data_IF_481177888899
#
_entry.id   IF_481177888899
#
_cell.length_a   1.000
_cell.length_b   1.000
_cell.length_c   1.000
_cell.angle_alpha   90.00
_cell.angle_beta   90.00
_cell.angle_gamma   90.00
#
_symmetry.space_group_name_H-M   'P 1'
#
loop_
_entity.id
_entity.type
_entity.pdbx_description
1 polymer ?
#
# COMPACT_ATOMS: atom_id res chain seq x y z
N UNK A 1 -50.23 -25.56 31.47
CA UNK A 1 -49.20 -25.55 30.23
C UNK A 1 -48.10 -25.35 29.48
N UNK A 2 -47.23 -25.32 29.98
CA UNK A 2 -46.04 -24.77 29.20
C UNK A 2 -45.43 -25.18 28.18
N UNK A 3 -45.50 -24.08 27.29
CA UNK A 3 -44.81 -24.61 26.10
C UNK A 3 -43.41 -23.92 25.78
N UNK A 4 -43.13 -24.70 25.45
CA UNK A 4 -40.85 -24.71 25.06
C UNK A 4 -40.56 -23.29 24.10
N UNK A 5 -40.29 -22.20 24.39
CA UNK A 5 -39.31 -20.95 23.57
C UNK A 5 -38.68 -22.05 23.16
N UNK A 6 -38.78 -21.95 22.16
CA UNK A 6 -37.72 -22.53 21.23
C UNK A 6 -36.29 -21.76 21.27
N UNK A 7 -35.29 -22.15 21.34
CA UNK A 7 -33.96 -21.64 21.31
C UNK A 7 -33.44 -21.33 20.08
N UNK A 8 -33.78 -19.95 19.97
CA UNK A 8 -32.69 -19.47 18.50
C UNK A 8 -31.27 -19.85 18.40
N UNK A 9 -31.16 -20.57 18.07
CA UNK A 9 -29.76 -21.37 17.64
C UNK A 9 -28.68 -19.83 17.32
N UNK A 10 -27.99 -19.14 17.67
CA UNK A 10 -27.26 -18.14 18.09
C UNK A 10 -26.14 -18.59 16.16
N UNK A 11 -26.32 -18.33 15.50
CA UNK A 11 -25.43 -18.01 14.26
C UNK A 11 -23.69 -17.61 15.18
N UNK A 12 -23.15 -18.61 15.26
CA UNK A 12 -21.99 -18.83 15.37
C UNK A 12 -21.19 -18.21 14.56
N UNK A 13 -20.49 -16.76 14.85
CA UNK A 13 -19.36 -16.18 13.53
C UNK A 13 -18.37 -17.05 14.02
N UNK A 14 -17.27 -17.62 12.94
CA UNK A 14 -15.96 -17.32 13.21
C UNK A 14 -15.29 -16.29 13.46
N UNK A 15 -15.67 -14.88 12.79
CA UNK A 15 -15.00 -14.04 13.20
C UNK A 15 -15.26 -13.40 15.11
N UNK A 16 -16.27 -13.90 15.52
CA UNK A 16 -16.84 -13.68 16.74
C UNK A 16 -15.26 -14.58 18.15
N UNK A 17 -14.88 -15.06 17.74
CA UNK A 17 -13.50 -16.22 18.35
C UNK A 17 -12.78 -15.36 18.95
N UNK A 18 -12.14 -15.10 20.28
CA UNK A 18 -11.10 -14.14 20.11
C UNK A 18 -9.56 -14.52 20.22
N UNK A 19 -9.42 -15.50 19.25
CA UNK A 19 -8.47 -16.09 18.96
C UNK A 19 -7.75 -16.00 17.39
N UNK A 20 -9.26 -15.00 16.98
CA UNK A 20 -9.37 -14.49 15.32
C UNK A 20 -8.47 -13.42 15.00
N UNK A 21 -7.20 -12.93 15.04
CA UNK A 21 -6.77 -11.40 15.10
C UNK A 21 -7.66 -10.88 13.59
N UNK A 22 -8.60 -10.24 13.90
CA UNK A 22 -9.33 -9.84 12.91
C UNK A 22 -8.90 -7.90 12.24
N UNK A 23 -8.58 -8.15 11.00
CA UNK A 23 -7.46 -7.02 10.44
C UNK A 23 -6.32 -6.70 10.30
N UNK A 24 -5.03 -7.67 10.97
CA UNK A 24 -3.85 -7.43 11.55
C UNK A 24 -3.21 -8.90 11.24
N UNK A 25 -2.16 -8.60 10.18
CA UNK A 25 -1.64 -10.04 9.53
C UNK A 25 -0.81 -9.87 11.01
N UNK A 26 -0.07 -11.72 10.65
CA UNK A 26 0.91 -11.93 11.72
C UNK A 26 1.80 -11.03 11.40
N UNK A 27 2.80 -11.35 12.31
CA UNK A 27 4.35 -10.25 12.25
C UNK A 27 5.13 -10.74 10.46
N UNK A 28 5.06 -12.05 10.73
CA UNK A 28 6.28 -12.52 9.26
C UNK A 28 5.30 -12.34 8.31
N UNK A 29 3.88 -12.13 7.71
CA UNK A 29 3.14 -11.56 6.84
C UNK A 29 3.14 -9.97 6.51
N UNK A 30 3.08 -9.49 7.68
CA UNK A 30 3.05 -7.94 7.71
C UNK A 30 4.77 -7.90 6.94
N UNK A 31 5.76 -8.16 7.57
CA UNK A 31 7.31 -8.15 6.83
C UNK A 31 7.13 -8.71 5.18
N UNK A 32 6.77 -9.88 4.83
CA UNK A 32 6.66 -10.20 3.62
C UNK A 32 5.92 -9.22 3.01
N UNK A 33 4.76 -9.09 2.80
CA UNK A 33 3.76 -7.69 2.18
C UNK A 33 4.93 -6.34 2.22
N UNK A 34 5.74 -5.81 3.26
CA UNK A 34 6.24 -4.74 2.78
C UNK A 34 7.77 -4.47 3.29
N UNK A 35 8.36 -5.82 2.72
CA UNK A 35 9.60 -5.56 2.45
C UNK A 35 10.31 -6.82 1.77
N UNK A 36 11.28 -6.35 0.65
CA UNK A 36 12.12 -7.22 0.20
C UNK A 36 13.36 -7.56 1.10
N UNK A 37 13.70 -8.57 0.87
CA UNK A 37 14.84 -9.23 1.92
C UNK A 37 16.19 -9.68 0.89
N UNK A 38 16.90 -9.39 1.09
CA UNK A 38 18.30 -9.98 0.47
C UNK A 38 19.26 -10.95 1.31
N UNK A 39 18.76 -11.72 0.33
CA UNK A 39 19.62 -13.19 0.95
C UNK A 39 20.67 -13.14 0.40
N UNK A 40 22.00 -14.16 1.15
CA UNK A 40 22.89 -14.12 0.39
C UNK A 40 22.93 -15.08 -1.09
N UNK A 41 21.85 -16.13 -1.32
CA UNK A 41 21.57 -16.66 -2.14
C UNK A 41 20.46 -15.72 -3.36
N UNK A 42 19.86 -15.47 -3.19
CA UNK A 42 18.60 -14.52 -3.94
C UNK A 42 17.95 -13.61 -3.21
N UNK A 43 17.54 -12.52 -3.66
CA UNK A 43 16.01 -11.50 -3.10
C UNK A 43 14.78 -12.61 -2.84
N UNK A 44 14.60 -12.05 -1.84
CA UNK A 44 12.70 -12.77 -1.59
C UNK A 44 11.95 -11.94 -1.35
N UNK A 45 10.82 -12.51 -1.40
CA UNK A 45 9.67 -11.32 -1.29
C UNK A 45 9.49 -10.28 -2.45
N UNK A 46 9.81 -10.30 -3.65
CA UNK A 46 10.28 -9.59 -4.88
C UNK A 46 8.73 -8.90 -5.25
N UNK A 47 7.94 -10.16 -5.00
CA UNK A 47 6.19 -10.02 -5.64
C UNK A 47 5.54 -9.04 -4.78
N UNK A 48 4.66 -8.19 -5.24
CA UNK A 48 3.78 -7.36 -4.52
C UNK A 48 2.44 -8.32 -4.25
N UNK A 49 2.23 -8.30 -3.36
CA UNK A 49 0.75 -9.03 -3.00
C UNK A 49 0.23 -8.61 -2.11
N UNK A 50 -0.87 -7.70 -3.20
CA UNK A 50 -1.45 -6.46 -3.23
C UNK A 50 -3.05 -6.17 -3.65
N UNK A 51 -3.09 -7.63 -4.47
CA UNK A 51 -4.54 -7.66 -4.97
C UNK A 51 -5.50 -7.49 -3.94
N UNK A 52 -6.46 -7.07 -4.66
CA UNK A 52 -7.92 -6.81 -3.32
C UNK A 52 -8.11 -7.70 -2.67
N UNK A 53 -8.16 -9.39 -3.15
CA UNK A 53 -8.28 -10.51 -2.51
C UNK A 53 -7.12 -11.16 -1.51
N UNK A 54 -6.48 -10.46 -1.80
CA UNK A 54 -5.05 -10.92 -0.54
C UNK A 54 -5.48 -10.78 0.65
N UNK A 55 -5.59 -11.89 1.64
CA UNK A 55 -5.63 -11.92 2.81
C UNK A 55 -7.45 -11.71 3.33
N UNK A 56 -7.99 -11.28 2.54
CA UNK A 56 -9.36 -11.15 2.84
C UNK A 56 -10.31 -12.45 3.70
N UNK A 57 -9.60 -13.33 3.79
CA UNK A 57 -9.53 -14.63 5.48
C UNK A 57 -9.54 -13.61 6.29
N UNK A 58 -8.44 -13.23 6.59
CA UNK A 58 -7.84 -12.68 7.45
C UNK A 58 -8.60 -10.77 8.21
N UNK A 59 -9.48 -10.72 7.31
CA UNK A 59 -10.28 -9.43 7.77
C UNK A 59 -9.58 -8.44 6.93
N UNK A 60 -8.30 -8.27 5.67
CA UNK A 60 -7.80 -7.28 5.44
C UNK A 60 -8.72 -6.72 3.92
N UNK A 61 -9.02 -5.52 4.05
CA UNK A 61 -9.26 -4.95 2.83
C UNK A 61 -8.06 -4.00 1.97
N UNK A 62 -7.85 -4.66 1.38
CA UNK A 62 -6.77 -4.44 0.46
C UNK A 62 -7.03 -3.77 -1.07
N UNK A 63 -8.77 -3.28 -1.30
CA UNK A 63 -8.86 -2.54 -2.50
C UNK A 63 -8.80 -1.47 -2.93
N UNK A 64 -8.11 -1.19 -4.59
CA UNK A 64 -7.52 0.13 -4.87
C UNK A 64 -8.29 1.01 -4.63
N UNK A 65 -8.21 1.79 -3.50
CA UNK A 65 -8.82 2.94 -3.45
C UNK A 65 -8.29 4.42 -4.16
N UNK A 66 -9.13 5.22 -4.36
CA UNK A 66 -8.01 6.27 -5.14
C UNK A 66 -7.81 7.36 -3.99
N UNK A 67 -9.01 7.73 -3.19
CA UNK A 67 -8.76 8.45 -2.52
C UNK A 67 -7.50 7.80 -0.94
N UNK A 68 -7.39 6.78 -0.81
CA UNK A 68 -6.16 5.90 0.11
C UNK A 68 -4.90 6.34 -0.92
N UNK A 69 -4.79 6.15 -2.41
CA UNK A 69 -4.21 6.64 -2.76
C UNK A 69 -3.68 7.63 -3.04
N UNK A 70 -4.12 8.80 -3.16
CA UNK A 70 -3.73 9.93 -3.17
C UNK A 70 -3.55 10.55 -1.33
N UNK A 71 -3.99 9.95 -0.61
CA UNK A 71 -3.63 10.24 0.47
C UNK A 71 -2.18 9.97 0.81
N UNK A 72 -1.89 8.51 0.52
CA UNK A 72 -0.56 8.55 0.61
C UNK A 72 0.69 8.01 -0.33
N UNK A 73 0.03 8.70 -1.43
CA UNK A 73 1.25 8.84 -2.44
C UNK A 73 1.85 10.44 -2.67
N UNK A 74 2.36 10.77 -2.34
CA UNK A 74 4.06 11.88 -2.50
C UNK A 74 4.87 11.52 -3.18
N UNK A 75 5.58 12.86 -3.85
CA UNK A 75 6.87 12.93 -4.84
C UNK A 75 7.85 13.74 -3.54
N UNK A 76 8.90 13.52 -3.27
CA UNK A 76 10.05 14.47 -2.64
C UNK A 76 11.39 14.28 -3.63
N UNK A 77 11.18 15.88 -4.18
CA UNK A 77 12.63 16.17 -4.82
C UNK A 77 13.85 16.31 -3.67
N UNK A 78 14.56 14.97 -4.01
CA UNK A 78 16.09 14.85 -3.43
C UNK A 78 17.07 15.99 -3.47
N UNK A 79 17.29 15.95 -5.27
CA UNK A 79 18.14 16.99 -5.54
C UNK A 79 17.30 17.20 -7.00
N UNK A 80 17.81 18.12 -7.64
CA UNK A 80 17.75 19.28 -9.03
C UNK A 80 18.77 20.08 -9.53
N UNK A 81 19.23 19.55 -10.23
CA UNK A 81 20.15 20.31 -11.21
C UNK A 81 19.63 20.65 -12.36
N UNK A 82 20.84 21.38 -13.30
CA UNK A 82 20.43 21.92 -14.25
C UNK A 82 20.12 20.53 -15.57
N UNK A 83 20.82 19.55 -15.36
CA UNK A 83 20.81 18.33 -15.98
C UNK A 83 20.20 17.16 -16.33
N UNK A 84 20.34 17.35 -14.20
CA UNK A 84 19.81 16.15 -13.41
C UNK A 84 18.85 16.33 -12.61
N UNK A 85 17.73 15.41 -12.55
CA UNK A 85 16.93 15.72 -11.07
C UNK A 85 16.70 13.79 -10.37
N UNK A 86 16.32 14.34 -9.08
CA UNK A 86 16.96 13.04 -8.04
C UNK A 86 15.24 13.26 -7.21
N UNK A 87 14.53 12.33 -6.74
CA UNK A 87 13.50 12.35 -6.51
C UNK A 87 12.93 10.62 -6.06
N UNK A 88 12.52 10.41 -4.98
CA UNK A 88 11.37 9.71 -4.26
C UNK A 88 10.40 10.03 -4.13
N UNK A 89 9.80 8.49 -5.19
CA UNK A 89 8.55 8.27 -5.03
C UNK A 89 7.95 7.46 -4.12
N UNK A 90 6.84 8.11 -2.94
CA UNK A 90 6.61 6.99 -2.25
C UNK A 90 5.19 6.98 -2.60
N UNK A 91 4.10 5.43 -1.51
CA UNK A 91 3.45 5.33 -1.75
C UNK A 91 2.37 5.26 -3.42
N UNK A 92 3.60 4.57 -4.24
CA UNK A 92 3.40 3.91 -5.60
C UNK A 92 3.57 2.13 -5.45
N UNK A 93 2.91 2.13 -6.47
CA UNK A 93 2.99 0.51 -6.72
C UNK A 93 3.64 0.29 -8.08
N UNK A 94 4.52 -0.23 -8.16
CA UNK A 94 5.42 -0.78 -9.02
C UNK A 94 4.69 -1.07 -10.44
N UNK A 95 3.89 -1.98 -10.64
CA UNK A 95 2.99 -2.36 -11.62
C UNK A 95 2.67 -0.82 -12.26
N UNK A 96 2.54 0.68 -11.30
CA UNK A 96 2.11 2.17 -12.21
C UNK A 96 2.77 2.49 -12.78
N UNK A 97 4.51 1.96 -12.53
CA UNK A 97 5.50 2.57 -13.15
C UNK A 97 5.38 2.69 -15.27
N UNK A 98 4.69 3.14 -15.80
CA UNK A 98 4.33 2.91 -17.17
C UNK A 98 5.25 4.29 -16.99
N UNK A 99 5.62 4.16 -18.69
CA UNK A 99 6.38 4.82 -19.37
C UNK A 99 5.33 6.36 -18.97
N UNK A 100 4.09 6.42 -19.23
CA UNK A 100 3.07 7.67 -19.25
C UNK A 100 3.07 8.15 -17.88
N UNK A 101 3.60 7.48 -16.73
CA UNK A 101 3.53 7.86 -15.40
C UNK A 101 4.58 8.26 -15.52
N UNK A 102 5.92 7.59 -15.66
CA UNK A 102 7.49 8.52 -15.72
C UNK A 102 7.06 9.99 -16.19
N UNK A 103 6.80 10.18 -18.09
CA UNK A 103 6.37 11.48 -18.17
C UNK A 103 5.44 12.64 -17.45
N UNK A 104 4.11 12.19 -17.24
CA UNK A 104 3.36 12.54 -16.55
C UNK A 104 4.52 13.28 -14.59
N UNK A 105 4.91 12.62 -14.44
CA UNK A 105 5.87 12.91 -12.94
C UNK A 105 7.01 13.49 -13.50
N UNK A 106 7.76 13.34 -14.38
CA UNK A 106 8.53 14.51 -15.16
C UNK A 106 7.98 15.70 -15.57
N UNK A 107 6.44 16.32 -16.24
CA UNK A 107 6.05 17.13 -16.47
C UNK A 107 5.87 17.62 -15.91
N UNK A 108 5.20 17.49 -14.43
CA UNK A 108 4.52 17.75 -13.17
C UNK A 108 5.69 18.54 -12.56
N UNK A 109 7.06 17.76 -12.16
CA UNK A 109 7.55 18.44 -11.20
C UNK A 109 8.73 19.20 -12.43
N UNK A 110 8.59 19.01 -13.80
CA UNK A 110 9.71 20.39 -14.24
C UNK A 110 8.52 21.61 -14.06
N UNK A 111 7.15 21.74 -14.04
CA UNK A 111 6.53 22.72 -14.10
C UNK A 111 6.51 23.10 -12.37
N UNK A 112 6.82 22.29 -11.27
CA UNK A 112 6.70 22.87 -10.48
C UNK A 112 7.97 23.73 -10.31
N UNK A 113 9.01 22.70 -10.52
CA UNK A 113 10.39 23.49 -10.85
C UNK A 113 10.38 25.24 -11.39
N UNK A 114 9.85 25.33 -12.44
CA UNK A 114 9.14 26.85 -13.29
C UNK A 114 8.70 28.13 -12.48
N UNK A 115 7.68 27.04 -11.29
CA UNK A 115 6.84 28.18 -10.66
C UNK A 115 7.69 28.40 -9.44
N UNK A 116 8.55 27.55 -9.08
CA UNK A 116 9.28 28.24 -7.56
C UNK A 116 10.55 27.73 -7.86
N UNK A 117 11.58 28.72 -8.70
CA UNK A 117 13.36 28.35 -8.93
C UNK A 117 13.60 27.98 -7.34
N UNK A 118 13.35 29.23 -6.60
CA UNK A 118 14.23 29.85 -4.99
C UNK A 118 14.02 28.61 -3.98
N UNK A 119 12.48 28.09 -4.04
CA UNK A 119 12.70 26.41 -3.35
C UNK A 119 13.50 25.70 -3.13
N UNK A 120 13.86 25.86 -4.50
CA UNK A 120 14.70 24.19 -4.45
C UNK A 120 16.27 24.14 -4.97
N UNK A 121 17.06 25.47 -5.32
CA UNK A 121 17.92 25.38 -4.78
C UNK A 121 18.39 26.32 -3.27
N UNK A 122 18.91 25.01 -2.96
CA UNK A 122 20.14 25.44 -1.38
C UNK A 122 21.03 24.52 -1.64
#
# INVERSE_FOLDING_TARGET
MAEGAGEEKKKFSIWDLPDVPMGQLPPHLELQRSRVSCNKDAPIHTESIQYSGAYASMGIDNSSRLDRFSNNFRVEVVRLNEDDMEFDMIGSYMVNWSPKLQTAVSDLTEKAFLKHPKVFLR
#
